data_IF_404170176295
#
_entry.id   IF_404170176295
#
_cell.length_a   1.000
_cell.length_b   1.000
_cell.length_c   1.000
_cell.angle_alpha   90.00
_cell.angle_beta   90.00
_cell.angle_gamma   90.00
#
_symmetry.space_group_name_H-M   'P 1'
#
loop_
_entity.id
_entity.type
_entity.pdbx_description
1 polymer ?
#
# COMPACT_ATOMS: atom_id res chain seq x y z
N UNK A 1 -33.86 28.32 -8.57
CA UNK A 1 -33.39 29.33 -7.68
C UNK A 1 -33.09 28.27 -6.31
N UNK A 2 -34.57 27.34 -5.69
CA UNK A 2 -34.35 26.37 -4.76
C UNK A 2 -33.14 25.06 -4.63
N UNK A 3 -32.25 24.64 -5.82
CA UNK A 3 -31.52 23.90 -5.94
C UNK A 3 -30.43 24.56 -5.60
N UNK A 4 -30.07 26.05 -5.81
CA UNK A 4 -28.12 26.52 -5.08
C UNK A 4 -28.08 26.41 -3.79
N UNK A 5 -29.64 26.53 -2.93
CA UNK A 5 -29.03 26.70 -1.43
C UNK A 5 -29.09 25.06 -0.83
N UNK A 6 -29.07 23.84 -1.51
CA UNK A 6 -28.66 23.06 -1.01
C UNK A 6 -27.39 22.21 -0.14
N UNK A 7 -27.34 22.14 0.85
CA UNK A 7 -25.78 21.95 1.59
C UNK A 7 -26.01 20.34 1.21
N UNK A 8 -24.76 20.23 0.21
CA UNK A 8 -24.30 19.25 0.14
C UNK A 8 -22.91 19.09 1.03
N UNK A 9 -22.18 19.98 1.88
CA UNK A 9 -21.45 19.50 2.50
C UNK A 9 -22.18 18.73 3.87
N UNK A 10 -23.19 18.35 4.45
CA UNK A 10 -23.72 17.17 5.07
C UNK A 10 -23.65 15.89 4.27
N UNK A 11 -23.52 15.84 2.89
CA UNK A 11 -22.92 14.29 2.70
C UNK A 11 -21.24 13.99 2.29
N UNK A 12 -20.53 14.64 2.67
CA UNK A 12 -19.13 14.59 2.64
C UNK A 12 -18.70 13.71 3.33
N UNK A 13 -18.99 13.88 5.05
CA UNK A 13 -18.81 13.31 6.10
C UNK A 13 -18.94 11.85 6.11
N UNK A 14 -20.55 11.61 5.51
CA UNK A 14 -21.10 10.39 5.54
C UNK A 14 -20.18 9.75 4.29
N UNK A 15 -20.18 9.83 3.14
CA UNK A 15 -19.84 9.34 2.37
C UNK A 15 -18.19 8.67 2.64
N UNK A 16 -17.52 9.30 3.63
CA UNK A 16 -15.85 9.24 4.44
C UNK A 16 -16.34 8.29 5.52
N UNK A 17 -17.20 8.11 6.33
CA UNK A 17 -17.30 7.27 6.75
C UNK A 17 -17.94 5.89 6.25
N UNK A 18 -18.63 6.10 4.97
CA UNK A 18 -19.32 4.63 4.92
C UNK A 18 -17.93 3.83 4.04
N UNK A 19 -17.26 5.04 3.37
CA UNK A 19 -15.93 4.16 3.17
C UNK A 19 -15.27 3.80 3.55
N UNK A 20 -14.53 4.58 5.18
CA UNK A 20 -13.63 3.86 6.10
C UNK A 20 -14.49 2.98 6.53
N UNK A 21 -16.12 2.49 6.67
CA UNK A 21 -16.55 1.51 7.33
C UNK A 21 -16.45 -0.22 6.49
N UNK A 22 -16.31 0.50 4.92
CA UNK A 22 -16.16 -0.63 3.61
C UNK A 22 -14.71 -1.17 4.19
N UNK A 23 -13.38 -0.17 4.21
CA UNK A 23 -12.28 -0.35 4.09
C UNK A 23 -12.19 -1.24 5.03
N UNK A 24 -12.32 -1.36 6.11
CA UNK A 24 -12.12 -1.97 7.87
C UNK A 24 -12.98 -3.48 7.41
N UNK A 25 -13.74 -3.30 6.27
CA UNK A 25 -15.21 -4.61 6.73
C UNK A 25 -15.70 -4.19 8.33
N UNK A 26 -16.15 -3.37 8.69
CA UNK A 26 -16.69 -3.05 10.21
C UNK A 26 -18.56 -3.80 9.82
N UNK A 27 -18.75 -4.32 10.94
CA UNK A 27 -20.39 -4.79 11.44
C UNK A 27 -20.99 -3.93 10.79
N UNK A 28 -21.31 -2.38 11.25
CA UNK A 28 -22.08 -1.25 11.25
C UNK A 28 -22.12 -0.98 9.98
N UNK A 29 -21.15 -1.51 8.78
CA UNK A 29 -21.03 -1.11 7.31
C UNK A 29 -22.13 -2.37 6.72
N UNK A 30 -22.53 -3.06 7.20
CA UNK A 30 -24.30 -4.11 7.13
C UNK A 30 -25.34 -3.72 7.74
N UNK A 31 -25.54 -2.32 8.94
CA UNK A 31 -26.49 -2.25 9.41
C UNK A 31 -27.72 -1.27 8.54
N UNK A 32 -28.82 -1.32 8.40
CA UNK A 32 -29.82 -0.52 7.85
C UNK A 32 -29.47 0.79 8.56
N UNK A 33 -29.33 0.50 9.99
CA UNK A 33 -29.43 1.94 10.70
C UNK A 33 -28.83 3.16 10.21
N UNK A 34 -27.29 2.94 9.49
CA UNK A 34 -26.67 3.72 8.31
C UNK A 34 -27.37 5.27 7.74
N UNK A 35 -28.73 4.61 7.43
CA UNK A 35 -29.61 5.68 7.21
C UNK A 35 -29.93 6.80 7.75
N UNK A 36 -29.81 6.57 8.92
CA UNK A 36 -29.81 7.77 9.99
C UNK A 36 -28.64 8.93 9.94
N UNK A 37 -27.17 8.68 9.06
CA UNK A 37 -26.57 9.24 9.20
C UNK A 37 -27.17 10.19 8.06
N UNK A 38 -27.85 9.98 7.12
CA UNK A 38 -28.24 11.20 6.51
C UNK A 38 -29.75 11.81 6.28
N UNK A 39 -29.84 12.02 7.89
CA UNK A 39 -31.08 12.86 8.38
C UNK A 39 -30.28 14.63 8.35
N UNK A 40 -28.91 14.79 8.93
CA UNK A 40 -29.10 16.61 9.21
C UNK A 40 -29.13 16.89 7.54
N UNK A 41 -28.55 16.01 6.66
CA UNK A 41 -28.65 16.12 5.27
C UNK A 41 -30.08 16.95 4.75
N UNK A 42 -31.01 15.41 4.96
CA UNK A 42 -32.52 15.93 4.88
C UNK A 42 -33.16 16.94 5.46
N UNK A 43 -33.02 16.90 6.74
CA UNK A 43 -33.12 18.63 7.15
C UNK A 43 -32.93 19.70 7.17
N UNK A 44 -31.47 19.59 6.39
CA UNK A 44 -31.22 21.22 5.91
C UNK A 44 -31.70 21.30 4.64
N UNK A 45 -32.07 20.04 3.53
CA UNK A 45 -32.97 20.76 2.42
C UNK A 45 -34.40 20.72 2.81
N UNK A 46 -35.08 20.09 4.16
CA UNK A 46 -36.45 20.74 4.53
C UNK A 46 -36.59 22.33 4.53
N UNK A 47 -35.44 22.12 5.75
CA UNK A 47 -35.65 24.04 5.78
C UNK A 47 -35.21 25.06 4.76
N UNK A 48 -34.11 24.47 3.83
CA UNK A 48 -33.88 25.91 2.67
C UNK A 48 -35.06 25.47 1.96
N UNK A 49 -36.18 24.73 1.66
CA UNK A 49 -37.10 24.51 0.92
C UNK A 49 -38.45 25.39 1.26
N UNK A 50 -38.16 25.28 2.80
CA UNK A 50 -39.26 25.98 3.67
C UNK A 50 -39.20 27.65 3.44
N UNK A 51 -37.74 27.92 3.45
CA UNK A 51 -37.29 29.10 3.50
C UNK A 51 -37.59 29.77 2.07
N UNK A 52 -36.85 29.34 1.18
CA UNK A 52 -37.28 29.39 -0.39
C UNK A 52 -38.82 30.01 -0.88
N UNK A 53 -39.44 28.67 -0.33
CA UNK A 53 -41.06 29.42 -0.48
C UNK A 53 -41.31 30.52 0.16
N UNK A 54 -41.45 30.63 1.47
CA UNK A 54 -41.48 31.59 2.02
C UNK A 54 -40.55 33.01 1.62
N UNK A 55 -39.73 32.83 1.11
CA UNK A 55 -38.67 34.06 0.75
C UNK A 55 -39.92 34.18 -0.70
N UNK A 56 -40.70 33.44 -1.70
CA UNK A 56 -41.35 34.19 -2.48
C UNK A 56 -42.51 34.79 -2.14
N UNK A 57 -42.64 34.67 -0.18
CA UNK A 57 -43.90 35.63 -0.27
C UNK A 57 -43.93 36.69 0.64
N UNK A 58 -42.67 37.13 0.95
CA UNK A 58 -42.53 38.92 1.09
C UNK A 58 -42.69 39.22 2.77
N UNK A 59 -41.61 38.09 3.51
CA UNK A 59 -41.94 38.31 4.83
C UNK A 59 -41.24 39.90 5.03
N UNK A 60 -41.12 40.25 6.70
CA UNK A 60 -41.13 41.50 6.85
C UNK A 60 -39.66 41.56 7.74
N UNK A 61 -39.08 39.96 8.08
CA UNK A 61 -38.22 39.67 8.77
C UNK A 61 -37.27 38.55 8.35
N UNK A 62 -37.06 38.72 6.84
CA UNK A 62 -36.32 37.83 6.23
C UNK A 62 -34.64 37.42 6.05
N UNK A 63 -33.94 38.41 6.22
CA UNK A 63 -32.88 38.80 6.02
C UNK A 63 -32.15 38.01 7.34
N UNK A 64 -32.40 38.68 8.69
CA UNK A 64 -32.05 38.31 9.89
C UNK A 64 -32.40 37.15 9.95
N UNK A 65 -33.42 36.09 10.10
CA UNK A 65 -33.49 35.08 10.34
C UNK A 65 -33.28 33.98 9.09
N UNK A 66 -32.98 34.37 8.04
CA UNK A 66 -31.96 33.93 7.15
C UNK A 66 -30.44 33.32 7.66
N UNK A 67 -29.94 34.75 7.69
CA UNK A 67 -28.51 34.44 8.40
C UNK A 67 -28.65 33.75 9.06
N UNK A 68 -29.31 33.95 10.53
CA UNK A 68 -29.29 33.08 11.59
C UNK A 68 -29.80 31.36 11.53
N UNK A 69 -30.17 31.40 10.74
CA UNK A 69 -30.70 29.82 9.53
C UNK A 69 -29.26 29.10 9.17
N UNK A 70 -28.45 30.01 8.76
CA UNK A 70 -26.94 30.06 8.01
C UNK A 70 -25.84 29.59 8.52
N UNK A 71 -26.00 30.45 9.49
CA UNK A 71 -24.91 30.51 10.99
C UNK A 71 -25.37 28.99 11.72
N UNK A 72 -26.66 28.60 11.85
CA UNK A 72 -26.90 27.75 12.69
C UNK A 72 -26.91 26.04 11.81
N UNK A 73 -26.82 26.28 10.21
CA UNK A 73 -27.04 24.84 9.73
C UNK A 73 -25.07 25.16 9.35
N UNK A 74 -24.12 25.89 9.47
CA UNK A 74 -22.85 26.18 9.10
C UNK A 74 -21.91 25.82 10.33
N UNK A 75 -22.73 25.65 11.58
CA UNK A 75 -22.47 24.99 12.87
C UNK A 75 -22.50 23.60 12.88
N UNK A 76 -23.65 23.32 12.46
CA UNK A 76 -23.98 22.09 12.05
C UNK A 76 -23.42 20.95 11.92
N UNK A 77 -23.09 21.64 10.35
CA UNK A 77 -22.18 20.56 8.96
C UNK A 77 -20.45 20.80 10.09
N UNK A 78 -20.23 21.83 10.72
CA UNK A 78 -18.86 21.81 11.09
C UNK A 78 -18.63 20.54 12.42
N UNK A 79 -19.96 20.85 12.96
CA UNK A 79 -20.01 20.18 14.28
C UNK A 79 -20.64 18.65 13.88
N UNK A 80 -20.61 18.04 12.51
CA UNK A 80 -21.17 17.05 12.62
C UNK A 80 -20.04 16.00 11.33
N UNK A 81 -18.87 16.74 11.29
CA UNK A 81 -18.01 16.53 10.18
C UNK A 81 -17.20 16.15 11.52
N UNK A 82 -16.71 16.92 12.69
CA UNK A 82 -15.83 16.21 13.55
C UNK A 82 -16.40 15.60 14.53
N UNK A 83 -17.86 14.61 14.15
CA UNK A 83 -18.30 14.03 15.36
C UNK A 83 -17.89 12.44 14.88
N UNK A 84 -17.98 12.35 13.33
CA UNK A 84 -18.24 11.56 12.38
C UNK A 84 -16.57 11.06 12.38
N UNK A 85 -15.54 11.89 12.31
CA UNK A 85 -14.15 11.93 12.40
C UNK A 85 -13.79 11.08 13.08
N UNK A 86 -13.68 11.77 14.56
CA UNK A 86 -13.51 11.24 15.95
C UNK A 86 -14.36 9.93 16.39
N UNK A 87 -15.66 9.69 15.67
CA UNK A 87 -16.14 8.31 15.99
C UNK A 87 -15.12 7.15 14.71
N UNK A 88 -14.77 7.98 13.59
CA UNK A 88 -14.19 6.71 12.78
C UNK A 88 -12.73 6.67 13.20
N UNK A 89 -12.08 7.81 14.24
CA UNK A 89 -10.99 7.50 14.30
C UNK A 89 -11.01 6.44 16.16
N UNK A 90 -12.07 6.56 16.60
CA UNK A 90 -12.42 5.74 18.07
C UNK A 90 -12.31 4.21 17.55
N UNK A 91 -13.29 4.30 16.81
CA UNK A 91 -13.29 2.71 15.66
C UNK A 91 -11.68 2.17 15.53
N UNK A 92 -11.50 2.54 14.56
CA UNK A 92 -10.00 2.95 14.20
C UNK A 92 -8.75 2.03 15.65
N UNK A 93 -8.90 3.20 16.36
CA UNK A 93 -8.30 2.49 17.48
C UNK A 93 -8.60 1.18 18.70
N UNK A 94 -9.60 0.53 18.45
CA UNK A 94 -10.14 -0.81 18.65
C UNK A 94 -9.04 -1.96 18.25
N UNK A 95 -8.52 -2.64 19.39
CA UNK A 95 -8.03 -3.98 19.19
C UNK A 95 -8.17 -4.39 18.13
N UNK A 96 -9.44 -4.95 17.72
CA UNK A 96 -10.00 -5.50 17.00
C UNK A 96 -9.95 -4.93 15.13
N UNK A 97 -9.86 -3.34 15.48
CA UNK A 97 -8.79 -3.35 13.82
C UNK A 97 -7.80 -2.11 13.82
N UNK A 98 -6.81 -2.32 15.18
CA UNK A 98 -5.70 -1.76 15.11
C UNK A 98 -4.25 -2.73 14.28
N UNK A 99 -4.89 -3.68 14.16
CA UNK A 99 -3.89 -4.61 12.92
C UNK A 99 -4.01 -4.35 11.58
N UNK A 100 -5.44 -3.99 11.21
CA UNK A 100 -5.77 -4.05 9.85
C UNK A 100 -5.52 -3.29 8.86
N UNK A 101 -4.47 -4.00 7.27
CA UNK A 101 -3.94 -3.33 6.87
C UNK A 101 -3.88 -2.07 6.62
N UNK A 102 -4.89 -1.57 6.30
CA UNK A 102 -5.38 -0.13 6.06
C UNK A 102 -5.51 0.94 7.52
N UNK A 103 -5.54 0.15 8.50
CA UNK A 103 -5.58 1.05 9.78
C UNK A 103 -4.51 2.45 9.99
N UNK A 104 -3.35 2.15 9.68
CA UNK A 104 -2.21 3.23 9.38
C UNK A 104 -2.66 4.68 8.65
N UNK A 105 -3.36 3.91 7.25
CA UNK A 105 -3.68 4.68 6.16
C UNK A 105 -4.93 5.77 6.75
N UNK A 106 -5.66 5.28 6.96
CA UNK A 106 -7.14 5.57 7.48
C UNK A 106 -6.83 6.50 8.74
N UNK A 107 -6.32 6.03 9.86
CA UNK A 107 -5.51 7.11 10.99
C UNK A 107 -5.12 8.30 10.59
N UNK A 108 -3.90 8.72 9.84
CA UNK A 108 -3.64 9.55 8.91
C UNK A 108 -4.89 10.09 8.24
N UNK A 109 -5.35 9.76 7.13
CA UNK A 109 -6.67 10.90 6.33
C UNK A 109 -7.39 11.21 7.70
N UNK A 110 -7.76 10.52 9.00
CA UNK A 110 -8.74 10.79 9.58
C UNK A 110 -7.95 12.57 10.22
N UNK A 111 -7.33 12.51 10.62
CA UNK A 111 -6.02 13.66 10.96
C UNK A 111 -6.23 14.15 10.07
N UNK A 112 -6.02 14.54 8.79
CA UNK A 112 -5.95 15.08 7.85
C UNK A 112 -7.22 15.60 7.25
N UNK A 113 -8.22 15.36 7.32
CA UNK A 113 -9.22 15.56 7.15
C UNK A 113 -9.87 16.66 8.35
N UNK A 114 -9.51 16.40 9.51
CA UNK A 114 -9.46 16.99 10.83
C UNK A 114 -9.02 18.85 10.95
N UNK A 115 -7.77 18.54 10.26
CA UNK A 115 -6.91 19.70 9.57
C UNK A 115 -7.75 20.58 8.65
N UNK A 116 -8.43 19.79 7.65
CA UNK A 116 -9.23 20.52 6.35
C UNK A 116 -10.18 21.30 6.91
N UNK A 117 -11.10 20.67 7.76
CA UNK A 117 -12.12 21.15 8.31
C UNK A 117 -11.83 21.99 9.31
N UNK A 118 -11.06 21.89 10.38
CA UNK A 118 -10.65 23.30 11.21
C UNK A 118 -9.76 24.54 10.31
N UNK A 119 -9.18 24.22 9.15
CA UNK A 119 -8.51 24.99 8.37
C UNK A 119 -9.57 25.95 7.84
N UNK A 120 -10.96 25.48 7.14
CA UNK A 120 -12.36 26.14 6.90
C UNK A 120 -12.58 27.14 7.86
N UNK A 121 -12.96 26.47 8.91
CA UNK A 121 -13.19 27.53 10.33
C UNK A 121 -12.31 28.60 10.57
N UNK A 122 -11.10 27.88 10.74
CA UNK A 122 -10.37 29.35 10.74
C UNK A 122 -10.59 30.22 9.90
N UNK A 123 -10.86 30.17 8.71
CA UNK A 123 -10.97 31.08 7.60
C UNK A 123 -11.96 32.45 7.88
N UNK A 124 -12.95 31.37 8.39
CA UNK A 124 -14.56 32.19 8.51
C UNK A 124 -14.51 33.13 9.68
N UNK A 125 -13.45 32.51 10.49
CA UNK A 125 -13.11 33.22 11.75
C UNK A 125 -12.53 34.60 11.67
N UNK A 126 -11.31 34.23 10.65
CA UNK A 126 -10.44 35.29 9.72
C UNK A 126 -11.23 36.55 9.14
N UNK A 127 -12.05 36.26 8.33
CA UNK A 127 -13.05 36.74 7.19
C UNK A 127 -13.94 37.49 8.34
N UNK A 128 -14.81 37.44 9.59
CA UNK A 128 -15.61 37.88 10.46
C UNK A 128 -14.50 38.69 11.43
N UNK A 129 -13.03 38.82 11.50
CA UNK A 129 -12.73 39.88 12.61
C UNK A 129 -11.96 40.97 11.23
N UNK A 130 -11.35 40.21 10.36
CA UNK A 130 -10.53 41.14 9.26
C UNK A 130 -10.82 41.98 8.33
N UNK A 131 -12.16 40.98 7.75
CA UNK A 131 -12.82 41.60 7.09
C UNK A 131 -12.35 41.63 5.14
N UNK A 132 -11.16 40.46 5.22
CA UNK A 132 -10.40 40.73 4.07
C UNK A 132 -11.10 39.94 2.91
N UNK A 133 -12.39 39.85 2.61
CA UNK A 133 -12.94 39.47 1.50
C UNK A 133 -13.19 37.80 1.41
N UNK A 134 -14.05 37.63 1.44
CA UNK A 134 -14.56 35.91 1.40
C UNK A 134 -13.91 35.61 0.22
N UNK A 135 -14.04 36.01 -0.95
CA UNK A 135 -13.45 35.25 -2.09
C UNK A 135 -11.69 34.94 -2.25
N UNK A 136 -11.00 35.86 -1.36
CA UNK A 136 -9.74 35.85 -1.29
C UNK A 136 -10.12 33.97 -0.52
N UNK A 137 -10.19 34.04 0.76
CA UNK A 137 -10.14 32.81 1.94
C UNK A 137 -10.38 31.40 1.31
N UNK A 138 -11.76 31.53 0.40
CA UNK A 138 -12.15 30.72 -0.31
C UNK A 138 -11.09 30.09 -1.72
N UNK A 139 -10.65 30.75 -2.44
CA UNK A 139 -9.71 30.54 -3.84
C UNK A 139 -8.29 29.48 -2.21
N UNK A 140 -8.11 30.56 -1.81
CA UNK A 140 -6.92 29.50 -0.69
C UNK A 140 -7.27 28.35 -0.57
N UNK A 141 -8.11 28.20 0.20
CA UNK A 141 -9.37 27.04 0.59
C UNK A 141 -9.54 25.80 -0.28
N UNK A 142 -9.93 26.10 -1.49
CA UNK A 142 -9.96 25.40 -2.61
C UNK A 142 -8.55 24.90 -3.04
N UNK A 143 -7.97 25.70 -3.61
CA UNK A 143 -6.58 25.16 -3.42
C UNK A 143 -5.81 24.11 -3.10
N UNK A 144 -5.79 24.83 -1.20
CA UNK A 144 -5.36 23.74 -0.29
C UNK A 144 -6.38 22.34 -0.64
N UNK A 145 -7.49 22.53 -0.92
CA UNK A 145 -8.78 21.26 -0.80
C UNK A 145 -8.04 20.24 -1.89
N UNK A 146 -7.57 20.96 -2.57
CA UNK A 146 -7.58 20.34 -4.42
C UNK A 146 -6.15 19.45 -4.18
N UNK A 147 -5.10 20.12 -3.83
CA UNK A 147 -3.51 19.29 -3.32
C UNK A 147 -3.98 17.86 -2.52
N UNK A 148 -4.70 18.09 -1.38
CA UNK A 148 -4.95 17.25 -0.12
C UNK A 148 -5.86 15.93 -1.05
N UNK A 149 -6.70 16.49 -2.27
CA UNK A 149 -7.63 15.54 -3.21
C UNK A 149 -6.35 14.54 -3.92
N UNK A 150 -5.77 15.62 -4.50
CA UNK A 150 -4.54 14.65 -5.25
C UNK A 150 -3.72 14.02 -3.85
N UNK A 151 -3.67 14.20 -3.61
CA UNK A 151 -2.70 13.50 -2.10
C UNK A 151 -3.45 11.96 -1.46
N UNK A 152 -4.99 12.29 -1.55
CA UNK A 152 -5.21 11.40 -1.00
C UNK A 152 -5.72 10.35 -2.08
N UNK A 153 -6.21 10.65 -3.24
CA UNK A 153 -5.84 9.34 -4.80
C UNK A 153 -4.85 8.81 -4.61
N UNK A 154 -3.44 9.72 -4.61
CA UNK A 154 -2.10 9.44 -4.91
C UNK A 154 -2.02 7.93 -3.62
N UNK A 155 -2.30 8.68 -2.57
CA UNK A 155 -1.88 7.80 -1.07
C UNK A 155 -3.19 6.30 -1.27
N UNK A 156 -3.63 6.64 -1.48
CA UNK A 156 -5.50 5.60 -1.85
C UNK A 156 -4.60 4.47 -2.81
N UNK A 157 -4.22 5.13 -4.12
CA UNK A 157 -3.87 4.23 -5.27
C UNK A 157 -2.90 3.13 -4.50
N UNK A 158 -1.69 4.25 -4.24
CA UNK A 158 -0.54 3.72 -3.57
C UNK A 158 -0.70 2.70 -2.17
N UNK A 159 -1.29 2.66 -2.01
CA UNK A 159 -2.30 1.58 -0.14
C UNK A 159 -3.12 0.82 -1.04
N UNK A 160 -4.04 0.62 -1.79
CA UNK A 160 -4.56 -0.47 -3.08
C UNK A 160 -3.28 -1.32 -3.28
N UNK A 161 -2.18 -1.25 -3.67
CA UNK A 161 -1.43 -1.57 -4.57
C UNK A 161 -0.78 -2.23 -3.55
N UNK A 162 -0.01 -1.96 -2.83
CA UNK A 162 0.61 -2.21 -1.15
C UNK A 162 -0.49 -3.53 -0.76
N UNK A 163 -1.32 -3.27 -0.54
CA UNK A 163 -2.57 -4.39 0.12
C UNK A 163 -2.87 -5.73 -0.88
N UNK A 164 -2.62 -5.28 -2.20
CA UNK A 164 -3.12 -6.33 -3.08
C UNK A 164 -1.60 -7.14 -2.92
N UNK A 165 -0.54 -6.18 -2.90
CA UNK A 165 0.71 -7.11 -3.57
C UNK A 165 1.06 -7.72 -1.91
N UNK A 166 0.48 -7.03 -0.81
CA UNK A 166 0.59 -7.94 0.53
C UNK A 166 -0.31 -9.20 0.42
N UNK A 167 -1.74 -9.34 -0.06
CA UNK A 167 -2.88 -10.18 -0.22
C UNK A 167 -2.43 -11.34 -1.27
N UNK A 168 -1.80 -11.37 -2.12
CA UNK A 168 -1.00 -11.99 -3.11
C UNK A 168 0.23 -12.58 -2.01
N UNK A 169 1.27 -11.89 -1.82
CA UNK A 169 1.80 -13.16 -0.55
C UNK A 169 1.43 -13.54 0.13
N UNK A 170 0.55 -13.00 0.78
CA UNK A 170 0.14 -13.97 1.97
C UNK A 170 -0.87 -15.04 1.49
N UNK A 171 -1.47 -14.93 0.58
CA UNK A 171 -2.09 -16.14 -0.94
C UNK A 171 -1.03 -17.15 -0.63
N UNK A 172 -0.07 -17.13 -0.95
CA UNK A 172 0.95 -17.52 -1.94
C UNK A 172 2.17 -18.06 -0.41
N UNK A 173 1.86 -17.23 0.92
CA UNK A 173 2.15 -17.94 1.78
C UNK A 173 1.30 -19.05 2.43
N UNK A 174 -0.02 -19.09 2.29
CA UNK A 174 -1.05 -19.56 3.11
C UNK A 174 -0.89 -20.84 1.90
N UNK A 175 -0.86 -21.01 0.82
CA UNK A 175 -0.98 -21.93 0.07
C UNK A 175 0.44 -23.17 0.08
N UNK A 176 1.31 -22.38 1.23
CA UNK A 176 2.94 -23.44 1.37
C UNK A 176 3.62 -22.97 1.05
N UNK A 177 3.73 -21.93 -0.50
CA UNK A 177 4.86 -21.92 -0.91
C UNK A 177 5.95 -20.85 -0.10
N UNK A 178 5.68 -20.05 0.50
CA UNK A 178 6.82 -19.02 1.55
C UNK A 178 7.07 -19.99 2.81
N UNK A 179 7.98 -20.60 3.06
CA UNK A 179 8.59 -20.60 4.54
C UNK A 179 9.98 -19.42 4.25
N UNK A 180 9.31 -18.54 5.04
CA UNK A 180 10.25 -16.86 5.64
C UNK A 180 10.78 -17.61 6.85
N UNK A 181 12.00 -18.41 6.53
CA UNK A 181 13.00 -18.28 7.51
C UNK A 181 13.69 -17.38 7.90
N UNK A 182 12.79 -16.26 8.66
CA UNK A 182 13.13 -15.07 9.66
C UNK A 182 14.31 -15.84 10.36
N UNK A 183 15.71 -15.99 10.09
CA UNK A 183 16.86 -15.89 11.42
C UNK A 183 16.13 -15.48 12.96
N UNK A 184 15.36 -16.36 13.67
CA UNK A 184 15.23 -15.84 15.33
C UNK A 184 17.06 -16.31 15.41
N UNK A 185 18.15 -15.54 15.99
CA UNK A 185 19.28 -15.26 16.80
C UNK A 185 18.45 -16.42 18.12
N UNK A 186 19.10 -17.31 17.86
CA UNK A 186 19.00 -18.70 18.97
C UNK A 186 20.66 -19.11 19.12
N UNK A 187 21.83 -18.25 19.61
CA UNK A 187 22.80 -19.16 20.14
C UNK A 187 21.98 -20.22 20.87
N UNK A 188 22.71 -21.45 20.69
CA UNK A 188 22.27 -22.86 21.52
C UNK A 188 23.42 -23.84 21.12
N UNK A 189 24.41 -23.86 21.52
CA UNK A 189 25.74 -25.36 21.62
C UNK A 189 24.42 -26.67 22.01
N UNK A 190 25.41 -27.54 21.02
CA UNK A 190 25.34 -29.07 21.43
C UNK A 190 24.41 -29.97 20.90
N UNK A 191 24.26 -30.48 19.98
CA UNK A 191 24.23 -31.94 19.77
C UNK A 191 25.05 -32.47 18.67
N UNK A 192 25.53 -33.61 19.22
CA UNK A 192 26.93 -34.55 18.30
C UNK A 192 25.55 -35.65 17.66
N UNK A 193 25.70 -36.35 15.86
CA UNK A 193 27.36 -36.88 15.73
C UNK A 193 26.47 -37.09 14.31
N UNK A 194 27.55 -38.11 13.28
CA UNK A 194 28.73 -37.77 13.05
C UNK A 194 29.19 -37.13 11.75
N UNK A 195 30.75 -36.78 11.45
CA UNK A 195 31.30 -37.23 10.53
C UNK A 195 33.50 -36.38 10.76
N UNK A 196 33.93 -36.97 10.94
CA UNK A 196 35.05 -36.26 10.43
C UNK A 196 35.24 -36.21 9.05
N UNK A 197 35.42 -35.25 8.31
CA UNK A 197 37.25 -34.68 8.14
C UNK A 197 37.13 -33.33 7.99
N UNK A 198 38.40 -32.76 8.13
CA UNK A 198 39.11 -31.61 7.89
C UNK A 198 39.31 -31.11 6.72
N UNK A 199 38.42 -32.18 5.22
CA UNK A 199 38.57 -31.46 4.12
C UNK A 199 37.95 -30.90 3.51
N UNK A 200 38.42 -29.71 2.62
CA UNK A 200 37.78 -28.36 2.27
C UNK A 200 36.86 -29.20 1.05
N UNK A 201 36.02 -29.27 0.62
CA UNK A 201 34.94 -29.61 -0.23
C UNK A 201 36.21 -29.00 -2.10
N UNK A 202 36.08 -29.86 -3.13
CA UNK A 202 36.81 -28.93 -4.06
C UNK A 202 35.59 -29.03 -5.21
N UNK A 203 35.78 -28.33 -6.37
CA UNK A 203 35.12 -27.87 -7.73
C UNK A 203 34.58 -29.54 -8.29
N UNK A 204 35.34 -30.70 -7.84
CA UNK A 204 34.93 -32.14 -8.67
C UNK A 204 34.41 -32.98 -7.66
N UNK A 205 33.53 -31.94 -6.24
CA UNK A 205 32.88 -32.79 -5.63
C UNK A 205 31.11 -33.32 -6.19
N UNK A 206 31.37 -34.83 -6.62
CA UNK A 206 30.02 -35.29 -7.29
C UNK A 206 28.71 -34.57 -7.12
N UNK A 207 28.39 -34.19 -5.92
CA UNK A 207 27.12 -33.74 -5.54
C UNK A 207 27.08 -32.25 -6.48
N UNK A 208 28.58 -31.76 -6.03
CA UNK A 208 28.43 -29.91 -6.09
C UNK A 208 28.18 -30.37 -8.30
N UNK A 209 28.93 -31.17 -8.70
CA UNK A 209 28.99 -31.66 -10.10
C UNK A 209 27.17 -31.85 -10.81
N UNK A 210 26.53 -32.18 -9.52
CA UNK A 210 24.99 -32.83 -9.97
C UNK A 210 24.33 -31.54 -10.07
N UNK A 211 24.49 -30.85 -8.80
CA UNK A 211 24.02 -29.44 -8.36
C UNK A 211 24.15 -28.66 -10.20
N UNK A 212 25.82 -28.96 -10.70
CA UNK A 212 25.61 -27.84 -11.32
C UNK A 212 25.04 -28.21 -12.81
N UNK A 213 24.81 -29.48 -13.11
CA UNK A 213 24.49 -29.94 -14.10
C UNK A 213 22.71 -29.56 -14.17
N UNK A 214 22.04 -29.46 -13.35
CA UNK A 214 20.86 -28.86 -12.89
C UNK A 214 20.53 -27.56 -13.35
N UNK A 215 21.33 -27.11 -12.72
CA UNK A 215 21.50 -25.72 -12.98
C UNK A 215 21.54 -25.03 -14.70
N UNK A 216 22.46 -25.31 -14.97
CA UNK A 216 23.18 -25.63 -16.13
C UNK A 216 22.49 -25.78 -17.61
N UNK A 217 21.92 -27.21 -17.48
CA UNK A 217 20.91 -27.90 -18.39
C UNK A 217 19.48 -27.83 -18.08
N UNK A 218 19.43 -28.03 -16.91
CA UNK A 218 18.15 -28.20 -16.79
C UNK A 218 17.03 -26.91 -15.95
N UNK A 219 17.82 -25.90 -16.39
CA UNK A 219 17.60 -24.02 -15.27
C UNK A 219 16.64 -24.05 -14.72
N UNK A 220 17.01 -25.38 -13.22
CA UNK A 220 15.76 -25.73 -12.14
C UNK A 220 15.51 -24.07 -11.46
N UNK A 221 16.86 -23.70 -11.69
CA UNK A 221 16.90 -22.14 -10.94
C UNK A 221 15.24 -21.24 -11.31
N UNK A 222 14.92 -21.61 -12.57
CA UNK A 222 14.06 -20.61 -12.74
C UNK A 222 12.53 -20.95 -12.00
N UNK A 223 12.30 -21.97 -10.93
CA UNK A 223 11.23 -22.65 -10.24
C UNK A 223 10.85 -21.47 -8.89
N UNK A 224 10.40 -20.61 -8.90
CA UNK A 224 10.39 -19.61 -7.82
C UNK A 224 9.99 -20.59 -6.29
N UNK A 225 9.91 -21.83 -6.26
CA UNK A 225 9.74 -22.64 -5.20
C UNK A 225 11.01 -23.41 -4.85
N UNK A 226 11.81 -23.09 -5.38
CA UNK A 226 12.94 -23.96 -5.92
C UNK A 226 13.98 -23.62 -3.97
N UNK A 227 14.07 -24.69 -3.23
CA UNK A 227 14.71 -24.55 -2.11
C UNK A 227 15.43 -25.41 -2.32
N UNK A 228 16.48 -25.49 -1.18
CA UNK A 228 17.35 -25.90 -0.64
C UNK A 228 17.25 -27.68 -0.23
N UNK A 229 16.10 -28.12 0.56
CA UNK A 229 15.98 -29.11 0.71
C UNK A 229 15.27 -29.74 -0.44
N UNK A 230 14.92 -29.27 -1.55
CA UNK A 230 13.84 -29.69 -2.54
C UNK A 230 14.93 -30.17 -3.47
N UNK A 231 16.58 -29.93 -3.43
CA UNK A 231 17.43 -30.05 -4.61
C UNK A 231 18.33 -31.26 -3.45
N UNK A 232 18.29 -31.14 -2.32
CA UNK A 232 18.99 -32.35 -1.52
C UNK A 232 18.24 -33.19 -1.04
N UNK A 233 16.85 -33.29 -1.37
CA UNK A 233 16.32 -34.65 -1.59
C UNK A 233 16.32 -35.13 -3.01
N UNK A 234 16.48 -34.25 -4.23
CA UNK A 234 16.91 -34.64 -5.79
C UNK A 234 18.01 -35.70 -5.57
N UNK A 235 19.07 -34.97 -4.93
CA UNK A 235 20.23 -35.65 -5.13
C UNK A 235 20.34 -36.50 -3.83
N UNK A 236 19.68 -36.90 -3.13
CA UNK A 236 19.40 -37.70 -1.92
C UNK A 236 20.46 -37.59 -1.15
N UNK A 237 20.94 -36.50 -0.23
CA UNK A 237 21.76 -35.40 0.78
C UNK A 237 20.76 -35.36 1.75
N UNK A 238 21.73 -34.83 2.80
CA UNK A 238 20.70 -33.43 3.70
C UNK A 238 21.10 -32.42 3.18
N UNK A 239 19.98 -31.46 3.60
CA UNK A 239 20.10 -29.90 3.11
C UNK A 239 21.46 -29.61 3.58
N UNK A 240 22.20 -29.88 5.45
CA UNK A 240 22.79 -29.21 5.67
C UNK A 240 24.21 -29.15 5.07
N UNK A 241 24.38 -30.61 4.77
CA UNK A 241 25.60 -31.40 3.85
C UNK A 241 25.42 -30.04 2.29
N UNK A 242 24.25 -30.35 1.71
CA UNK A 242 24.61 -29.60 0.48
C UNK A 242 24.90 -28.10 0.61
N UNK A 243 24.24 -27.24 1.77
CA UNK A 243 24.95 -25.85 2.14
C UNK A 243 26.11 -26.09 2.31
N UNK A 244 26.81 -26.54 2.88
CA UNK A 244 28.26 -27.20 3.26
C UNK A 244 29.11 -27.25 2.31
N UNK A 245 29.02 -27.88 1.24
CA UNK A 245 29.14 -27.96 0.13
C UNK A 245 29.14 -26.53 -0.47
N UNK A 246 28.10 -25.86 -0.61
CA UNK A 246 27.85 -24.79 -1.85
C UNK A 246 28.59 -24.25 -1.01
N UNK A 247 28.60 -23.44 0.16
CA UNK A 247 29.53 -22.70 0.49
C UNK A 247 30.67 -22.96 1.08
N UNK A 248 31.25 -24.17 1.07
CA UNK A 248 32.89 -24.05 1.11
C UNK A 248 33.67 -23.73 -0.62
N UNK A 249 32.76 -24.34 -1.75
CA UNK A 249 33.39 -24.13 -2.96
C UNK A 249 33.14 -22.66 -3.55
N UNK A 250 31.76 -22.34 -3.12
CA UNK A 250 31.46 -21.21 -3.89
C UNK A 250 31.98 -19.79 -3.17
N UNK A 251 32.05 -19.95 -1.80
CA UNK A 251 32.01 -18.92 -0.38
C UNK A 251 30.45 -18.14 -0.72
N UNK A 252 29.58 -18.78 -1.18
CA UNK A 252 28.13 -18.18 -1.21
C UNK A 252 27.06 -18.99 -0.23
N UNK A 253 26.39 -18.32 0.19
CA UNK A 253 25.53 -19.31 0.79
C UNK A 253 24.46 -19.69 -0.44
N UNK A 254 23.53 -20.82 -0.08
CA UNK A 254 22.82 -21.34 -1.13
C UNK A 254 21.60 -20.51 -1.65
N UNK A 255 21.01 -19.76 -1.24
CA UNK A 255 20.33 -18.76 -1.54
C UNK A 255 20.92 -17.57 -2.68
N UNK A 256 21.80 -17.05 -2.52
CA UNK A 256 22.69 -16.40 -3.23
C UNK A 256 22.88 -17.01 -4.05
N UNK A 257 23.83 -18.33 -4.13
CA UNK A 257 24.43 -19.10 -5.26
C UNK A 257 23.03 -19.25 -6.35
N UNK A 258 22.17 -19.87 -6.17
CA UNK A 258 21.08 -19.90 -7.38
C UNK A 258 20.67 -18.50 -7.67
N UNK A 259 20.31 -17.72 -6.43
CA UNK A 259 20.15 -16.05 -7.27
C UNK A 259 21.25 -15.13 -8.16
N UNK A 260 22.53 -15.97 -8.23
CA UNK A 260 23.34 -15.65 -8.94
C UNK A 260 22.91 -15.97 -10.31
N UNK A 261 22.58 -16.86 -10.68
CA UNK A 261 22.01 -18.38 -11.87
C UNK A 261 20.94 -17.42 -12.55
N UNK A 262 20.31 -16.90 -12.21
CA UNK A 262 18.71 -15.75 -11.98
C UNK A 262 18.82 -14.24 -12.42
N UNK A 263 20.20 -13.80 -11.68
CA UNK A 263 21.03 -12.87 -12.09
C UNK A 263 21.38 -12.62 -13.47
N UNK A 264 22.19 -13.95 -13.93
CA UNK A 264 22.93 -13.73 -15.13
C UNK A 264 21.62 -14.10 -15.97
N UNK A 265 21.12 -15.04 -15.99
CA UNK A 265 19.56 -14.95 -16.92
C UNK A 265 18.97 -13.39 -17.16
N UNK A 266 18.92 -12.75 -16.10
CA UNK A 266 17.77 -11.56 -16.39
C UNK A 266 19.22 -10.81 -17.01
N UNK A 267 20.50 -10.80 -16.95
CA UNK A 267 21.48 -9.66 -17.99
C UNK A 267 21.14 -10.22 -19.23
N UNK A 268 20.93 -11.72 -19.66
CA UNK A 268 20.86 -12.22 -20.74
C UNK A 268 19.67 -11.93 -21.57
N UNK A 269 18.56 -11.82 -20.68
CA UNK A 269 17.37 -11.62 -21.64
C UNK A 269 17.18 -10.07 -21.35
N UNK A 270 18.07 -8.99 -20.35
CA UNK A 270 17.75 -7.46 -20.82
C UNK A 270 18.58 -6.95 -21.79
N UNK A 271 20.01 -7.64 -22.33
CA UNK A 271 20.75 -7.78 -23.48
C UNK A 271 19.68 -7.98 -24.68
N UNK A 272 19.11 -8.84 -24.92
CA UNK A 272 18.41 -9.30 -25.63
C UNK A 272 17.18 -8.41 -26.65
N UNK A 273 17.07 -7.67 -27.69
CA UNK A 273 16.22 -7.17 -27.82
C UNK A 273 14.91 -7.20 -28.05
N UNK A 274 14.45 -9.50 -28.15
CA UNK A 274 13.33 -9.45 -28.23
C UNK A 274 12.22 -9.16 -26.99
N UNK A 275 12.74 -9.08 -25.88
CA UNK A 275 12.73 -8.76 -24.60
C UNK A 275 12.35 -7.34 -24.04
N UNK A 276 12.60 -6.54 -25.27
CA UNK A 276 12.41 -5.07 -24.93
C UNK A 276 10.96 -4.70 -24.37
N UNK A 277 9.78 -5.09 -25.06
CA UNK A 277 8.79 -5.45 -24.72
C UNK A 277 8.19 -5.39 -23.47
N UNK A 278 9.17 -6.60 -22.58
CA UNK A 278 8.45 -6.68 -21.14
C UNK A 278 9.22 -5.93 -20.23
N UNK A 279 8.23 -5.78 -19.34
CA UNK A 279 8.48 -4.89 -18.23
C UNK A 279 9.76 -5.92 -17.48
N UNK A 280 11.24 -4.81 -16.49
CA UNK A 280 12.13 -5.56 -16.03
C UNK A 280 11.88 -6.51 -14.58
N UNK A 281 10.40 -5.92 -14.57
CA UNK A 281 10.31 -7.34 -13.32
C UNK A 281 9.76 -8.43 -14.02
N UNK A 282 8.64 -8.30 -14.84
CA UNK A 282 8.26 -9.43 -15.90
C UNK A 282 9.30 -10.35 -16.18
N UNK A 283 10.53 -9.55 -16.81
CA UNK A 283 12.28 -10.36 -16.91
C UNK A 283 12.29 -10.92 -15.13
N UNK A 284 12.57 -10.28 -14.42
CA UNK A 284 12.89 -11.12 -13.34
C UNK A 284 11.97 -12.19 -12.65
N UNK A 285 10.85 -12.04 -12.89
CA UNK A 285 9.76 -13.04 -12.36
C UNK A 285 10.46 -13.60 -13.36
N UNK A 286 10.18 -14.18 -14.49
CA UNK A 286 10.67 -15.25 -15.68
C UNK A 286 12.11 -15.81 -14.95
N UNK A 287 12.91 -15.33 -14.85
CA UNK A 287 13.93 -16.18 -14.07
C UNK A 287 13.93 -16.47 -13.32
N UNK A 288 12.90 -17.00 -12.24
CA UNK A 288 12.78 -17.48 -10.68
C UNK A 288 12.64 -16.66 -9.92
N UNK A 289 13.13 -15.54 -9.80
CA UNK A 289 12.48 -14.21 -8.64
C UNK A 289 11.13 -14.66 -8.22
N UNK A 290 10.72 -14.44 -7.03
CA UNK A 290 9.56 -15.19 -6.29
C UNK A 290 9.03 -13.51 -6.03
N UNK A 291 9.99 -12.42 -5.51
CA UNK A 291 9.56 -10.92 -5.55
C UNK A 291 10.38 -10.11 -6.27
N UNK A 292 9.68 -9.15 -6.12
CA UNK A 292 10.66 -7.80 -7.11
C UNK A 292 11.60 -7.37 -5.76
N UNK A 293 11.32 -7.38 -4.15
CA UNK A 293 12.46 -7.04 -3.88
C UNK A 293 14.03 -8.00 -3.73
N UNK A 294 13.49 -9.06 -3.70
CA UNK A 294 14.74 -10.35 -4.03
C UNK A 294 15.12 -9.79 -5.33
N UNK A 295 14.58 -9.98 -6.21
CA UNK A 295 15.05 -9.82 -7.52
C UNK A 295 15.87 -8.14 -7.66
N UNK A 296 15.45 -7.16 -7.25
CA UNK A 296 16.04 -5.60 -7.27
C UNK A 296 17.58 -5.66 -6.22
N UNK A 297 17.39 -6.60 -5.34
CA UNK A 297 18.59 -6.17 -4.27
C UNK A 297 19.91 -7.59 -4.36
N UNK A 298 19.06 -8.45 -5.11
CA UNK A 298 20.28 -10.11 -5.69
C UNK A 298 20.83 -9.00 -6.80
N UNK A 299 20.05 -8.47 -8.21
CA UNK A 299 20.69 -7.69 -8.95
C UNK A 299 21.36 -6.52 -8.42
N UNK A 300 21.33 -5.88 -7.95
CA UNK A 300 22.45 -4.78 -7.07
C UNK A 300 23.32 -5.40 -6.91
N UNK A 301 23.14 -6.05 -5.68
CA UNK A 301 24.15 -7.00 -5.12
C UNK A 301 25.47 -7.70 -5.95
N UNK A 302 24.80 -8.05 -6.78
CA UNK A 302 25.72 -9.29 -8.08
C UNK A 302 26.36 -8.20 -8.97
N UNK A 303 25.77 -7.11 -9.44
CA UNK A 303 26.08 -5.79 -10.92
C UNK A 303 26.62 -4.53 -10.09
N UNK A 304 26.34 -4.34 -9.15
CA UNK A 304 26.56 -3.02 -8.51
C UNK A 304 25.36 -1.89 -8.99
N UNK A 305 24.57 -2.17 -9.53
CA UNK A 305 23.52 -1.34 -10.42
C UNK A 305 22.25 -2.13 -10.44
N UNK A 306 20.84 -1.17 -10.41
CA UNK A 306 19.60 -1.93 -10.13
C UNK A 306 19.58 -2.28 -12.17
N UNK A 307 18.28 -2.90 -11.86
CA UNK A 307 18.32 -3.36 -13.58
C UNK A 307 17.57 -2.68 -13.92
N UNK A 308 17.32 -1.30 -13.60
CA UNK A 308 17.24 -0.15 -14.69
C UNK A 308 18.38 0.44 -15.18
N UNK A 309 19.73 0.78 -14.15
CA UNK A 309 20.76 1.59 -14.65
C UNK A 309 21.18 0.42 -15.85
N UNK A 310 21.13 -0.68 -15.43
CA UNK A 310 22.15 -1.82 -16.32
C UNK A 310 21.44 -2.23 -17.91
N UNK A 311 19.60 -1.47 -17.84
CA UNK A 311 19.35 -1.63 -18.84
C UNK A 311 19.41 -0.36 -19.75
N UNK A 312 19.94 0.71 -18.73
CA UNK A 312 20.31 1.77 -19.29
C UNK A 312 21.34 2.09 -20.25
N UNK A 313 21.96 1.39 -19.01
CA UNK A 313 23.91 1.47 -19.27
C UNK A 313 24.04 0.97 -20.83
N UNK A 314 23.35 -0.17 -20.94
CA UNK A 314 23.50 -1.37 -21.81
C UNK A 314 23.17 -1.32 -23.22
N UNK A 315 21.42 -0.69 -23.29
CA UNK A 315 21.00 -0.18 -24.34
C UNK A 315 20.94 1.28 -24.22
N UNK A 316 20.92 1.75 -25.74
CA UNK A 316 20.75 3.36 -26.17
C UNK A 316 19.05 3.02 -26.40
N UNK A 317 19.04 4.05 -25.29
CA UNK A 317 17.18 4.62 -25.35
C UNK A 317 16.75 5.54 -26.64
N UNK A 318 16.08 4.67 -27.72
CA UNK A 318 15.71 5.55 -28.58
C UNK A 318 15.31 6.82 -28.05
N UNK A 319 15.64 7.74 -28.42
CA UNK A 319 15.85 9.33 -28.21
C UNK A 319 14.10 9.36 -29.01
N UNK A 320 12.88 9.61 -28.34
CA UNK A 320 11.65 9.61 -29.23
C UNK A 320 11.16 11.02 -28.60
#
# INVERSE_FOLDING_TARGET
MILYDIEWVFLFPVFFFLYFLKSINHDLGKSKKLFWLYMPFIFSVVINVIFNLEYAYSWKYKELVYDLIFDFQELGYYSFNFILVIWSYKILKEEKYRMHPNSRWLKKLCVWIFFLVTSWIIIDIIDMIFNIGYEIGISIICTVASVFVFWVVYYGIYTLKLTNDQKNIISDVNNGTLHVNLTEVHDNTQQEVPTNTGASFSEDNRYFLKLENLLQNDHIYRDPNLSQEIIAKLLNISSGYLSQIVNDITKKNFTVYINSYRVKEVKDMILNAEFDKYSLLAIGLEAGFKSKTTFYTSFKKETGLTPSQFRSKNKKVPIF
#
